data_IF_183727467090
#
_entry.id   IF_183727467090
#
_cell.length_a   1.000
_cell.length_b   1.000
_cell.length_c   1.000
_cell.angle_alpha   90.00
_cell.angle_beta   90.00
_cell.angle_gamma   90.00
#
_symmetry.space_group_name_H-M   'P 1'
#
loop_
_entity.id
_entity.type
_entity.pdbx_description
1 polymer ?
#
# COMPACT_ATOMS: atom_id res chain seq x y z
N UNK A 1 36.37 -12.69 -11.38
CA UNK A 1 35.30 -13.62 -12.45
C UNK A 1 34.00 -12.63 -12.02
N UNK A 2 33.62 -11.64 -12.45
CA UNK A 2 31.66 -11.60 -12.56
C UNK A 2 31.40 -13.04 -13.56
N UNK A 3 30.14 -13.23 -12.74
CA UNK A 3 28.93 -14.31 -13.03
C UNK A 3 28.44 -14.02 -14.47
N UNK A 4 28.80 -14.93 -15.66
CA UNK A 4 27.76 -15.18 -16.39
C UNK A 4 26.60 -15.00 -17.24
N UNK A 5 26.36 -14.31 -17.78
CA UNK A 5 24.72 -13.99 -17.96
C UNK A 5 23.84 -15.53 -18.07
N UNK A 6 24.41 -16.31 -18.37
CA UNK A 6 23.74 -18.00 -18.09
C UNK A 6 23.88 -18.39 -16.72
N UNK A 7 24.04 -18.08 -16.06
CA UNK A 7 24.48 -17.82 -14.35
C UNK A 7 23.38 -17.22 -13.61
N UNK A 8 22.48 -16.89 -14.12
CA UNK A 8 21.58 -15.45 -13.69
C UNK A 8 20.13 -15.92 -13.56
N UNK A 9 19.41 -16.16 -12.48
CA UNK A 9 18.18 -16.69 -11.80
C UNK A 9 16.95 -15.40 -11.55
N UNK A 10 15.95 -15.50 -11.75
CA UNK A 10 14.84 -14.82 -11.38
C UNK A 10 15.14 -14.63 -9.63
N UNK A 11 14.66 -13.80 -9.05
CA UNK A 11 14.79 -14.05 -7.57
C UNK A 11 14.14 -14.15 -6.87
N UNK A 12 13.79 -15.00 -6.13
CA UNK A 12 12.53 -15.61 -5.78
C UNK A 12 11.76 -14.74 -4.77
N UNK A 13 12.89 -14.12 -4.01
CA UNK A 13 12.74 -12.73 -2.51
C UNK A 13 11.39 -11.42 -3.68
N UNK A 14 12.11 -11.15 -4.84
CA UNK A 14 11.58 -10.32 -5.27
C UNK A 14 10.00 -10.29 -6.10
N UNK A 15 9.66 -11.62 -6.24
CA UNK A 15 8.22 -12.23 -6.51
C UNK A 15 7.70 -12.56 -5.36
N UNK A 16 8.07 -12.72 -3.95
CA UNK A 16 7.08 -12.62 -2.85
C UNK A 16 6.78 -11.27 -2.56
N UNK A 17 7.80 -10.37 -2.92
CA UNK A 17 7.55 -8.79 -2.61
C UNK A 17 6.53 -8.25 -3.55
N UNK A 18 6.49 -8.88 -5.08
CA UNK A 18 5.49 -8.44 -5.63
C UNK A 18 4.18 -8.87 -5.85
N UNK A 19 4.03 -10.18 -5.11
CA UNK A 19 2.87 -10.82 -4.36
C UNK A 19 2.33 -10.40 -3.30
N UNK A 20 3.39 -9.52 -2.42
CA UNK A 20 2.93 -8.91 -0.90
C UNK A 20 2.09 -7.31 -1.49
N UNK A 21 3.21 -7.32 -2.44
CA UNK A 21 2.42 -5.33 -2.61
C UNK A 21 1.26 -5.48 -3.67
N UNK A 22 1.09 -6.87 -4.50
CA UNK A 22 -0.68 -6.90 -4.91
C UNK A 22 -1.38 -7.00 -4.14
N UNK A 23 -1.62 -7.84 -2.62
CA UNK A 23 -2.03 -8.00 -1.91
C UNK A 23 -2.50 -6.64 -0.98
N UNK A 24 -1.47 -6.36 -0.69
CA UNK A 24 -0.90 -4.78 0.12
C UNK A 24 -2.30 -3.83 -0.31
N UNK A 25 -2.16 -3.34 -2.08
CA UNK A 25 -2.93 -2.50 -2.31
C UNK A 25 -3.83 -2.40 -2.67
N UNK A 26 -4.35 -4.28 -2.43
CA UNK A 26 -5.80 -4.23 -2.26
C UNK A 26 -6.59 -4.03 -1.30
N UNK A 27 -5.65 -4.28 0.09
CA UNK A 27 -5.99 -4.36 1.24
C UNK A 27 -6.16 -2.35 1.15
N UNK A 28 -5.08 -1.67 1.01
CA UNK A 28 -5.03 -0.19 0.83
C UNK A 28 -6.28 0.55 0.23
N UNK A 29 -6.39 0.32 -0.90
CA UNK A 29 -7.86 0.38 -1.62
C UNK A 29 -8.82 0.63 -1.08
N UNK A 30 -8.72 -0.87 -0.30
CA UNK A 30 -10.26 -1.13 0.53
C UNK A 30 -10.47 -0.14 1.97
N UNK A 31 -8.99 0.06 2.88
CA UNK A 31 -9.37 0.74 4.02
C UNK A 31 -9.20 2.14 3.63
N UNK A 32 -8.45 3.07 2.68
CA UNK A 32 -8.74 4.36 2.01
C UNK A 32 -10.12 4.55 1.87
N UNK A 33 -11.06 3.93 1.25
CA UNK A 33 -11.91 3.79 0.61
C UNK A 33 -13.56 3.76 2.34
N UNK A 34 -13.21 3.14 3.56
CA UNK A 34 -13.48 2.63 4.40
C UNK A 34 -14.66 4.03 5.21
N UNK A 35 -14.55 5.12 4.94
CA UNK A 35 -14.71 6.17 5.25
C UNK A 35 -15.43 7.22 4.44
N UNK A 36 -15.25 6.67 3.36
CA UNK A 36 -16.14 7.12 2.07
C UNK A 36 -17.86 7.34 2.51
N UNK A 37 -18.56 6.32 2.49
CA UNK A 37 -19.61 6.30 3.09
C UNK A 37 -20.68 6.93 4.14
N UNK A 38 -19.73 6.79 5.23
CA UNK A 38 -19.87 7.83 6.61
C UNK A 38 -19.66 8.88 6.11
N UNK A 39 -18.30 9.42 5.45
CA UNK A 39 -18.17 11.28 4.82
C UNK A 39 -19.84 11.49 3.97
N UNK A 40 -20.13 10.62 2.94
CA UNK A 40 -20.93 11.41 1.98
C UNK A 40 -22.74 11.16 2.35
N UNK A 41 -22.46 10.57 3.73
CA UNK A 41 -24.22 10.83 4.49
C UNK A 41 -24.07 12.19 5.36
N UNK A 42 -22.57 12.16 6.25
CA UNK A 42 -22.98 13.75 6.62
C UNK A 42 -22.83 14.83 6.06
N UNK A 43 -22.11 14.64 4.89
CA UNK A 43 -21.96 15.71 3.69
C UNK A 43 -23.31 15.93 2.86
N UNK A 44 -23.50 15.14 2.66
CA UNK A 44 -24.55 14.98 1.19
C UNK A 44 -26.35 14.90 1.35
N UNK A 45 -26.56 14.94 2.96
CA UNK A 45 -28.03 15.18 3.13
C UNK A 45 -27.87 15.87 4.75
N UNK A 46 -28.66 17.09 4.62
CA UNK A 46 -29.00 17.87 6.23
C UNK A 46 -29.41 16.92 6.97
N UNK A 47 -28.68 15.82 7.07
CA UNK A 47 -29.77 14.88 8.01
C UNK A 47 -29.32 15.08 9.73
N UNK A 48 -28.05 15.84 9.79
CA UNK A 48 -27.80 16.79 10.58
C UNK A 48 -26.96 18.18 10.65
N UNK A 49 -27.59 19.22 11.51
CA UNK A 49 -27.20 20.65 11.59
C UNK A 49 -27.04 21.13 12.91
N UNK A 50 -25.85 22.02 12.89
CA UNK A 50 -25.41 22.74 13.74
C UNK A 50 -23.91 22.59 13.94
N UNK A 51 -23.45 23.76 14.87
CA UNK A 51 -21.75 23.56 15.11
C UNK A 51 -21.11 21.69 15.95
N UNK A 52 -21.76 21.53 16.22
CA UNK A 52 -21.60 19.94 16.35
C UNK A 52 -21.65 19.04 15.55
N UNK A 53 -22.42 19.20 14.40
CA UNK A 53 -22.29 18.70 13.23
C UNK A 53 -21.19 19.30 12.52
N UNK A 54 -20.86 20.30 12.37
CA UNK A 54 -19.95 20.47 11.77
C UNK A 54 -18.13 20.37 11.96
N UNK A 55 -18.19 20.06 13.39
CA UNK A 55 -17.05 19.66 14.50
C UNK A 55 -16.62 18.10 14.14
N UNK A 56 -17.82 17.22 14.02
CA UNK A 56 -17.74 16.03 13.65
C UNK A 56 -17.12 16.19 11.95
N UNK A 57 -18.53 16.50 11.17
CA UNK A 57 -17.75 16.24 9.74
C UNK A 57 -16.28 16.83 9.35
N UNK A 58 -15.85 18.09 10.22
CA UNK A 58 -14.12 18.05 9.68
C UNK A 58 -13.74 17.03 10.60
N UNK A 59 -13.66 16.71 11.97
CA UNK A 59 -13.07 14.72 12.52
C UNK A 59 -13.07 13.83 11.30
N UNK A 60 -14.35 13.63 11.21
CA UNK A 60 -14.48 12.67 9.92
C UNK A 60 -13.33 12.96 8.52
N UNK A 61 -13.60 13.85 8.21
CA UNK A 61 -12.55 14.14 6.83
C UNK A 61 -11.11 14.06 7.68
N UNK A 62 -11.09 14.62 8.47
CA UNK A 62 -9.11 14.44 8.89
C UNK A 62 -9.18 12.99 9.07
N UNK A 63 -9.85 12.36 9.99
CA UNK A 63 -10.02 10.68 9.56
C UNK A 63 -9.68 10.21 8.48
N UNK A 64 -10.59 10.22 7.18
CA UNK A 64 -10.50 10.38 6.43
C UNK A 64 -9.10 10.29 5.78
N UNK A 65 -9.10 11.41 6.11
CA UNK A 65 -7.27 11.95 4.98
C UNK A 65 -6.00 11.28 5.81
N UNK A 66 -6.21 11.25 6.79
CA UNK A 66 -5.27 10.25 7.77
C UNK A 66 -4.75 8.99 7.38
N UNK A 67 -6.55 8.26 7.50
CA UNK A 67 -6.21 6.70 6.86
C UNK A 67 -5.51 6.78 5.46
N UNK A 68 -5.95 7.67 4.76
CA UNK A 68 -4.76 7.81 3.45
C UNK A 68 -3.85 7.99 3.01
N UNK A 69 -3.29 8.89 4.04
CA UNK A 69 -1.55 9.01 4.16
C UNK A 69 -1.22 7.59 4.65
N UNK A 70 -1.59 7.10 5.64
CA UNK A 70 -0.90 6.21 6.32
C UNK A 70 -1.26 4.46 5.22
N UNK A 71 -2.19 4.62 4.55
CA UNK A 71 -2.26 3.29 3.44
C UNK A 71 -1.28 3.54 2.60
N UNK A 72 -0.72 4.54 2.35
CA UNK A 72 0.35 5.17 0.84
C UNK A 72 1.67 4.96 1.14
N UNK A 73 1.79 5.44 2.91
CA UNK A 73 3.05 5.09 3.13
C UNK A 73 3.83 3.87 3.72
N UNK A 74 2.68 2.44 3.94
CA UNK A 74 2.62 1.17 4.05
C UNK A 74 3.18 0.96 2.39
N UNK A 75 2.24 1.21 1.38
CA UNK A 75 2.49 0.84 0.34
C UNK A 75 4.31 1.51 -0.74
N UNK A 76 3.98 2.83 0.28
CA UNK A 76 5.35 3.44 -0.57
C UNK A 76 6.96 2.23 -0.05
N UNK A 77 6.63 1.92 1.23
CA UNK A 77 7.89 1.20 2.05
C UNK A 77 7.69 -0.20 1.35
N UNK A 78 6.89 -0.79 0.86
CA UNK A 78 7.04 -2.35 0.29
C UNK A 78 7.69 -1.44 -1.51
N UNK A 79 7.30 -0.94 -2.08
CA UNK A 79 8.07 -0.32 -3.07
C UNK A 79 9.16 -0.14 -2.94
N UNK A 80 9.68 0.64 -2.32
CA UNK A 80 10.91 0.68 -2.03
C UNK A 80 12.00 -0.31 -1.65
N UNK A 81 11.04 -1.42 -0.72
CA UNK A 81 12.22 -2.42 -0.60
C UNK A 81 12.46 -3.54 -1.31
N UNK A 82 11.14 -3.18 -2.62
CA UNK A 82 11.05 -3.82 -4.25
C UNK A 82 11.78 -3.25 -4.94
N UNK A 83 12.10 -2.08 -4.41
CA UNK A 83 13.37 -1.49 -5.86
C UNK A 83 14.87 -1.75 -5.13
N UNK A 84 14.58 -1.82 -3.71
CA UNK A 84 16.48 -2.13 -3.49
C UNK A 84 16.53 -3.80 -3.73
N UNK A 85 15.61 -4.20 -4.24
CA UNK A 85 15.58 -6.12 -4.09
C UNK A 85 15.98 -5.94 -6.14
N UNK A 86 17.14 -6.52 -5.80
CA UNK A 86 17.83 -6.67 -7.30
C UNK A 86 16.38 -8.30 -7.95
N UNK A 87 16.16 -7.90 -9.41
CA UNK A 87 15.82 -8.75 -10.11
C UNK A 87 16.10 -10.31 -10.25
N UNK A 88 17.62 -10.05 -10.52
CA UNK A 88 18.32 -11.47 -10.68
C UNK A 88 19.26 -11.93 -10.25
N UNK A 89 19.46 -12.79 -8.98
CA UNK A 89 20.45 -13.51 -8.69
C UNK A 89 21.45 -14.34 -9.37
N UNK A 90 22.54 -14.18 -9.40
CA UNK A 90 23.36 -15.93 -9.12
C UNK A 90 22.99 -17.08 -8.41
N UNK A 91 23.02 -18.06 -9.84
CA UNK A 91 22.48 -19.36 -8.97
C UNK A 91 23.23 -19.92 -8.46
N UNK A 92 22.93 -20.44 -6.96
CA UNK A 92 24.10 -20.98 -6.41
C UNK A 92 24.40 -22.15 -6.91
N UNK A 93 25.79 -21.94 -7.04
CA UNK A 93 26.93 -22.98 -8.14
C UNK A 93 26.49 -24.54 -7.03
N UNK A 94 25.52 -25.32 -7.51
CA UNK A 94 25.36 -26.60 -7.11
C UNK A 94 26.77 -27.38 -7.35
N UNK A 95 27.80 -27.08 -6.19
CA UNK A 95 28.92 -27.99 -6.21
C UNK A 95 28.62 -28.90 -5.26
N UNK A 96 28.43 -30.40 -6.23
CA UNK A 96 27.74 -31.20 -5.18
C UNK A 96 29.39 -32.36 -6.00
#
# INVERSE_FOLDING_TARGET
>A
MAPEPQDMALNPRREELLRALARVRMYAAGLEAALDPAHAAFTGKAVWVGPVARDFTAELTGRRARLRVLTQRIVEDLENELRATPERVARPSAAW
#
